data_IF_963823450886
#
_entry.id   IF_963823450886
#
_cell.length_a   1.000
_cell.length_b   1.000
_cell.length_c   1.000
_cell.angle_alpha   90.00
_cell.angle_beta   90.00
_cell.angle_gamma   90.00
#
_symmetry.space_group_name_H-M   'P 1'
#
loop_
_entity.id
_entity.type
_entity.pdbx_description
1 polymer ?
#
# COMPACT_ATOMS: atom_id res chain seq x y z
N UNK A 1 44.38 -7.47 0.67
CA UNK A 1 43.68 -6.90 -0.52
C UNK A 1 42.51 -7.79 -0.74
N UNK A 2 41.07 -7.03 -0.62
CA UNK A 2 39.84 -7.82 -1.15
C UNK A 2 39.25 -9.27 -0.61
N UNK A 3 38.84 -9.33 0.27
CA UNK A 3 37.54 -9.87 0.30
C UNK A 3 36.27 -9.11 1.13
N UNK A 4 35.45 -8.36 0.16
CA UNK A 4 34.13 -7.65 0.25
C UNK A 4 33.53 -7.52 -1.31
N UNK A 5 32.97 -9.28 -1.84
CA UNK A 5 32.32 -8.60 -2.89
C UNK A 5 31.69 -9.99 -3.51
N UNK A 6 30.73 -10.35 -2.68
CA UNK A 6 29.68 -11.63 -3.12
C UNK A 6 28.47 -11.79 -2.18
N UNK A 7 28.26 -10.33 -1.52
CA UNK A 7 26.55 -10.53 -1.09
C UNK A 7 25.56 -10.37 -1.99
N UNK A 8 25.00 -11.90 -2.48
CA UNK A 8 23.66 -11.60 -3.35
C UNK A 8 22.80 -10.81 -3.10
N UNK A 9 22.65 -9.32 -3.71
CA UNK A 9 21.69 -8.49 -3.53
C UNK A 9 20.74 -8.83 -2.56
N UNK A 10 19.73 -8.75 -1.90
CA UNK A 10 19.05 -9.37 -1.24
C UNK A 10 17.63 -9.41 -2.49
N UNK A 11 16.85 -10.28 -2.40
CA UNK A 11 15.97 -10.20 -3.44
C UNK A 11 15.46 -9.60 -3.65
N UNK A 12 15.29 -8.74 -4.80
CA UNK A 12 14.26 -6.87 -4.71
C UNK A 12 13.05 -7.84 -5.21
N UNK A 13 12.11 -7.64 -3.99
CA UNK A 13 10.58 -7.15 -3.98
C UNK A 13 10.55 -6.55 -5.17
N UNK A 14 8.89 -6.75 -5.97
CA UNK A 14 8.63 -5.83 -7.05
C UNK A 14 8.56 -4.16 -6.59
N UNK A 15 9.36 -3.73 -7.37
CA UNK A 15 8.75 -2.47 -6.28
C UNK A 15 7.31 -1.74 -5.95
N UNK A 16 6.43 -2.34 -6.73
CA UNK A 16 4.60 -1.88 -6.33
C UNK A 16 3.91 -3.03 -5.48
N UNK A 17 4.81 -4.32 -5.16
CA UNK A 17 3.80 -4.86 -4.52
C UNK A 17 3.40 -4.31 -3.24
N UNK A 18 3.84 -3.35 -2.35
CA UNK A 18 3.67 -2.34 -0.92
C UNK A 18 2.87 -1.19 -1.53
N UNK A 19 2.75 -0.84 -2.91
CA UNK A 19 1.67 -0.26 -3.37
C UNK A 19 0.61 -0.63 -3.81
N UNK A 20 0.50 -1.98 -4.30
CA UNK A 20 -0.83 -2.67 -4.81
C UNK A 20 -1.40 -3.06 -3.96
N UNK A 21 -0.88 -3.67 -2.40
CA UNK A 21 -1.32 -3.60 -1.16
C UNK A 21 -2.03 -2.81 -0.58
N UNK A 22 -1.28 -1.28 -0.49
CA UNK A 22 -1.98 -0.27 0.12
C UNK A 22 -3.08 0.24 -0.84
N UNK A 23 -3.25 0.12 -2.34
CA UNK A 23 -4.55 0.42 -2.76
C UNK A 23 -5.62 -0.83 -2.41
N UNK A 24 -5.18 -1.47 -2.51
CA UNK A 24 -6.04 -2.71 -2.57
C UNK A 24 -6.55 -2.72 -1.07
N UNK A 25 -5.69 -2.39 -0.11
CA UNK A 25 -6.59 -2.30 1.21
C UNK A 25 -7.66 -1.34 1.24
N UNK A 26 -6.82 -0.14 0.55
CA UNK A 26 -7.54 1.19 1.01
C UNK A 26 -9.07 1.22 -0.28
N UNK A 27 -8.82 0.15 -1.20
CA UNK A 27 -10.48 0.01 -1.87
C UNK A 27 -10.96 -0.67 -1.02
N UNK A 28 -10.49 -1.57 -0.78
CA UNK A 28 -10.97 -2.94 0.58
C UNK A 28 -12.15 -2.00 1.26
N UNK A 29 -11.55 -1.20 2.37
CA UNK A 29 -11.98 -0.50 3.59
C UNK A 29 -12.47 0.93 3.20
N UNK A 30 -12.17 1.43 1.61
CA UNK A 30 -13.76 1.87 1.50
C UNK A 30 -14.66 1.04 0.86
N UNK A 31 -14.77 -0.03 0.22
CA UNK A 31 -16.10 -0.38 0.37
C UNK A 31 -16.82 -0.99 1.68
N UNK A 32 -16.19 -1.30 2.24
CA UNK A 32 -16.20 -1.88 3.67
C UNK A 32 -17.05 -0.19 4.58
N UNK A 33 -16.19 0.60 4.50
CA UNK A 33 -16.89 2.41 5.49
C UNK A 33 -17.85 2.57 4.14
N UNK A 34 -18.23 2.58 2.87
CA UNK A 34 -19.21 3.36 2.43
C UNK A 34 -20.68 2.21 1.93
N UNK A 35 -20.01 1.06 0.95
CA UNK A 35 -21.35 0.27 0.54
C UNK A 35 -21.46 -0.90 1.11
N UNK A 36 -21.03 -1.58 2.43
CA UNK A 36 -21.31 -2.25 3.45
C UNK A 36 -22.60 -1.85 4.29
N UNK A 37 -23.66 -2.59 4.14
CA UNK A 37 -24.69 -2.41 4.87
C UNK A 37 -24.86 -3.64 6.15
N UNK A 38 -23.82 -4.28 6.23
CA UNK A 38 -23.78 -5.23 7.97
C UNK A 38 -23.45 -4.24 8.87
N UNK A 39 -24.47 -4.37 10.14
CA UNK A 39 -24.61 -3.86 10.53
C UNK A 39 -23.65 -3.60 12.10
N UNK A 40 -22.57 -4.71 12.11
CA UNK A 40 -21.36 -4.59 12.81
C UNK A 40 -20.43 -3.96 12.30
N UNK A 41 -20.16 -3.72 11.29
CA UNK A 41 -19.30 -3.08 10.17
C UNK A 41 -19.43 -1.61 10.01
N UNK A 42 -21.00 -1.27 10.51
CA UNK A 42 -21.02 0.05 10.33
C UNK A 42 -21.09 0.66 11.80
N UNK A 43 -20.84 0.17 12.73
CA UNK A 43 -20.28 0.71 14.36
C UNK A 43 -18.42 0.85 13.66
N UNK A 44 -17.68 -0.11 13.04
CA UNK A 44 -16.26 0.01 12.59
C UNK A 44 -16.15 1.18 11.16
N UNK A 45 -17.00 1.34 10.54
CA UNK A 45 -17.24 2.17 9.19
C UNK A 45 -16.77 3.49 9.56
N UNK A 46 -16.32 4.63 10.35
CA UNK A 46 -15.63 5.75 10.54
C UNK A 46 -14.28 5.27 10.50
N UNK A 47 -13.82 4.28 11.72
CA UNK A 47 -12.20 3.92 10.66
C UNK A 47 -11.80 2.56 9.63
N UNK A 48 -13.16 2.40 8.85
CA UNK A 48 -12.72 2.03 7.91
C UNK A 48 -12.69 3.15 7.05
N UNK A 49 -13.78 4.09 6.70
CA UNK A 49 -13.27 5.33 6.16
C UNK A 49 -12.36 6.40 6.41
N UNK A 50 -11.16 6.20 7.23
CA UNK A 50 -10.49 6.84 7.82
C UNK A 50 -9.39 6.35 7.14
N UNK A 51 -9.43 4.54 7.61
CA UNK A 51 -8.15 4.09 7.27
C UNK A 51 -7.69 3.65 5.78
N UNK A 52 -9.30 4.06 4.78
CA UNK A 52 -9.43 3.92 3.28
C UNK A 52 -8.78 5.25 3.09
N UNK A 53 -9.44 6.12 3.65
CA UNK A 53 -8.30 8.04 2.75
C UNK A 53 -6.99 7.92 3.08
N UNK A 54 -6.24 7.34 4.27
CA UNK A 54 -4.94 7.10 4.70
C UNK A 54 -4.61 6.22 3.39
N UNK A 55 -4.57 5.32 3.13
CA UNK A 55 -3.98 3.86 2.26
C UNK A 55 -4.06 4.35 1.24
N UNK A 56 -5.41 4.93 -0.08
CA UNK A 56 -5.53 5.23 -0.69
C UNK A 56 -4.45 6.66 -1.32
N UNK A 57 -4.62 7.46 -0.11
CA UNK A 57 -3.42 8.75 -0.53
C UNK A 57 -1.78 8.22 -0.43
N UNK A 58 -1.98 7.50 0.44
CA UNK A 58 -0.30 6.58 0.73
C UNK A 58 0.28 6.04 -0.35
N UNK A 59 -0.33 4.84 -0.64
CA UNK A 59 -0.06 4.07 -1.73
C UNK A 59 -0.37 5.03 -2.91
N UNK A 60 -0.75 6.41 -3.36
CA UNK A 60 -0.59 6.99 -4.62
C UNK A 60 0.65 7.72 -4.32
N UNK A 61 1.44 8.21 -3.32
CA UNK A 61 2.11 9.25 -3.40
C UNK A 61 3.37 8.14 -3.27
N UNK A 62 3.25 6.75 -2.40
CA UNK A 62 4.34 5.92 -3.09
C UNK A 62 4.22 5.27 -4.20
N UNK A 63 3.19 4.84 -5.09
CA UNK A 63 3.33 5.06 -6.44
C UNK A 63 4.26 6.07 -7.38
N UNK A 64 3.98 6.75 -7.40
CA UNK A 64 4.52 8.55 -7.49
C UNK A 64 6.28 8.60 -7.13
N UNK A 65 6.44 8.33 -6.04
CA UNK A 65 7.99 7.94 -5.46
C UNK A 65 8.67 7.01 -6.24
N UNK A 66 7.98 5.43 -6.34
CA UNK A 66 8.88 4.75 -7.30
C UNK A 66 8.86 4.94 -8.50
N UNK A 67 7.77 5.13 -9.13
CA UNK A 67 7.78 5.87 -10.33
C UNK A 67 9.24 6.78 -10.77
N UNK A 68 9.29 8.02 -10.09
CA UNK A 68 10.31 8.69 -9.89
C UNK A 68 11.51 8.05 -9.70
N UNK A 69 11.83 6.80 -9.14
CA UNK A 69 13.01 6.29 -9.20
C UNK A 69 13.06 5.16 -10.09
N UNK A 70 12.09 4.75 -10.85
CA UNK A 70 12.83 4.29 -12.25
C UNK A 70 12.43 5.11 -13.13
N UNK A 71 12.50 6.19 -13.53
CA UNK A 71 13.08 7.18 -14.68
C UNK A 71 14.26 7.15 -14.27
N UNK A 72 14.93 7.02 -12.98
CA UNK A 72 16.64 7.77 -13.10
C UNK A 72 17.47 6.35 -13.44
#
# INVERSE_FOLDING_TARGET
MEKEKNRPAPPQMSPYVFTVLLIGFGLWCFWDGWLTVDPEMIKHATFNKVLSGILLSWGIYDFFKIRKRQKK
#
